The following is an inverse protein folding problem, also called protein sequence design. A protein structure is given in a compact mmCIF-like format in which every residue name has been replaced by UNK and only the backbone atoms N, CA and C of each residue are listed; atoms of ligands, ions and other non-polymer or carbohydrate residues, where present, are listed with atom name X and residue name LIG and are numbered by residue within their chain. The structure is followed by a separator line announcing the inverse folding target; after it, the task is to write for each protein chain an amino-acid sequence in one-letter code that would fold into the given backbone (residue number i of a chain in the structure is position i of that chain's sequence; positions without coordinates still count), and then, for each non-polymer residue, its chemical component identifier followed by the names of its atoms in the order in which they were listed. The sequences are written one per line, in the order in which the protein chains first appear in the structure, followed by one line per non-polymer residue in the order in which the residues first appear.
data_IF_151499757056
#
_entry.id   IF_151499757056
#
_cell.length_a   1.000
_cell.length_b   1.000
_cell.length_c   1.000
_cell.angle_alpha   90.00
_cell.angle_beta   90.00
_cell.angle_gamma   90.00
#
_symmetry.space_group_name_H-M   'P 1'
#
loop_
_entity.id
_entity.type
_entity.pdbx_description
1 polymer ?
#
# COMPACT_ATOMS: atom_id res chain seq x y z
N UNK A 1 -15.31 -0.72 1.89
CA UNK A 1 -14.57 -1.83 2.48
C UNK A 1 -15.04 -2.83 3.02
N UNK A 2 -14.85 -3.75 2.48
CA UNK A 2 -15.49 -5.49 2.72
C UNK A 2 -14.56 -5.93 3.77
N UNK A 3 -14.88 -6.35 4.80
CA UNK A 3 -14.68 -7.25 6.08
C UNK A 3 -14.91 -8.61 6.10
N UNK A 4 -14.34 -9.70 6.38
CA UNK A 4 -14.73 -11.12 6.49
C UNK A 4 -14.35 -11.14 8.15
N UNK A 5 -15.37 -12.01 9.29
CA UNK A 5 -15.08 -12.07 10.16
C UNK A 5 -15.17 -13.36 10.50
N UNK A 6 -13.95 -14.08 10.88
CA UNK A 6 -13.81 -15.89 10.77
C UNK A 6 -13.52 -15.97 12.17
N UNK A 7 -14.88 -16.79 12.86
CA UNK A 7 -14.87 -16.86 14.49
C UNK A 7 -15.87 -17.73 14.71
N UNK A 8 -15.08 -18.83 15.30
CA UNK A 8 -16.65 -20.07 15.57
C UNK A 8 -17.56 -19.24 16.34
N UNK A 9 -16.86 -19.08 17.61
CA UNK A 9 -18.05 -18.42 18.76
C UNK A 9 -18.93 -17.62 18.28
N UNK A 10 -20.03 -17.86 18.07
CA UNK A 10 -21.32 -17.20 17.52
C UNK A 10 -21.30 -15.64 18.50
N UNK A 11 -21.12 -15.64 19.93
CA UNK A 11 -21.34 -14.14 20.83
C UNK A 11 -20.25 -13.46 20.38
N UNK A 12 -18.75 -13.92 20.10
CA UNK A 12 -17.85 -13.10 19.76
C UNK A 12 -17.87 -12.66 17.83
N UNK A 13 -18.19 -13.50 16.99
CA UNK A 13 -18.61 -13.16 15.79
C UNK A 13 -19.66 -12.23 15.39
N UNK A 14 -21.24 -12.27 16.25
CA UNK A 14 -22.01 -11.52 16.23
C UNK A 14 -21.88 -10.05 16.95
N UNK A 15 -20.74 -10.04 17.92
CA UNK A 15 -20.31 -8.65 18.65
C UNK A 15 -19.24 -7.87 17.16
N UNK A 16 -18.50 -8.51 17.20
CA UNK A 16 -17.49 -7.95 16.28
C UNK A 16 -18.08 -7.48 14.72
N UNK A 17 -19.11 -8.26 14.10
CA UNK A 17 -20.14 -7.79 13.02
C UNK A 17 -20.80 -6.78 13.02
N UNK A 18 -21.58 -6.69 14.38
CA UNK A 18 -22.25 -5.58 15.23
C UNK A 18 -21.66 -3.99 14.73
N UNK A 19 -20.11 -4.57 15.47
CA UNK A 19 -19.36 -2.80 15.73
C UNK A 19 -18.79 -2.76 14.35
N UNK A 20 -18.33 -3.55 13.74
CA UNK A 20 -18.09 -3.18 12.25
C UNK A 20 -19.15 -2.47 11.29
N UNK A 21 -20.24 -3.47 10.82
CA UNK A 21 -21.53 -2.96 10.72
C UNK A 21 -22.27 -0.87 10.62
N UNK A 22 -21.76 -1.22 12.29
CA UNK A 22 -22.11 0.71 13.14
C UNK A 22 -20.92 1.48 12.39
N UNK A 23 -20.05 0.93 12.13
CA UNK A 23 -18.85 1.28 11.50
C UNK A 23 -19.01 1.57 9.49
N UNK A 24 -20.25 1.32 9.23
CA UNK A 24 -20.26 0.96 7.53
C UNK A 24 -19.34 0.35 6.95
N UNK A 25 -18.74 -0.73 7.75
CA UNK A 25 -18.52 -1.61 6.68
C UNK A 25 -19.23 -2.68 6.07
N UNK A 26 -18.78 -3.52 5.21
CA UNK A 26 -19.70 -4.24 4.08
C UNK A 26 -19.41 -5.70 5.27
N UNK A 27 -19.80 -6.34 5.23
CA UNK A 27 -18.90 -7.65 6.13
C UNK A 27 -19.86 -8.85 6.15
N UNK A 28 -19.43 -9.62 5.97
CA UNK A 28 -19.53 -11.31 5.80
C UNK A 28 -18.94 -11.84 7.18
N UNK A 29 -19.37 -13.13 7.46
CA UNK A 29 -19.01 -14.10 8.84
C UNK A 29 -19.06 -15.23 8.10
N UNK A 30 -17.97 -16.38 8.88
CA UNK A 30 -17.85 -17.57 9.01
C UNK A 30 -17.60 -18.12 10.48
N UNK A 31 -17.76 -19.29 10.43
CA UNK A 31 -17.80 -20.06 11.62
C UNK A 31 -16.31 -21.02 11.45
N UNK A 32 -15.98 -21.22 9.97
CA UNK A 32 -15.07 -22.47 10.26
C UNK A 32 -14.29 -21.77 8.81
N UNK A 33 -12.77 -22.24 8.98
CA UNK A 33 -11.48 -21.96 7.82
C UNK A 33 -11.90 -22.44 6.42
N UNK A 34 -12.42 -23.68 6.30
CA UNK A 34 -13.10 -24.15 5.08
C UNK A 34 -13.70 -22.92 4.33
N UNK A 35 -15.28 -22.96 4.75
CA UNK A 35 -16.14 -22.27 4.31
C UNK A 35 -15.36 -20.52 4.10
N UNK A 36 -14.87 -20.37 4.80
CA UNK A 36 -14.34 -18.63 4.82
C UNK A 36 -12.96 -18.78 3.42
N UNK A 37 -12.60 -19.92 3.10
CA UNK A 37 -11.95 -19.80 1.92
C UNK A 37 -12.71 -19.47 0.66
N UNK A 38 -13.78 -20.21 0.72
CA UNK A 38 -14.55 -19.92 -0.08
C UNK A 38 -15.02 -18.67 -0.39
N UNK A 39 -15.25 -17.99 0.45
CA UNK A 39 -15.71 -16.30 1.21
C UNK A 39 -14.69 -15.71 0.60
N UNK A 40 -13.72 -15.75 1.06
CA UNK A 40 -12.12 -14.87 0.30
C UNK A 40 -12.48 -14.84 -0.97
N UNK A 41 -12.77 -16.10 -1.98
CA UNK A 41 -12.84 -15.88 -3.18
C UNK A 41 -14.05 -15.41 -3.97
N UNK A 42 -15.51 -15.24 -3.31
CA UNK A 42 -16.69 -14.92 -3.73
C UNK A 42 -16.76 -12.87 -3.13
N UNK A 43 -16.52 -12.93 -1.95
CA UNK A 43 -16.87 -11.64 -1.36
C UNK A 43 -15.66 -10.80 -1.71
N UNK A 44 -14.43 -11.42 -1.68
CA UNK A 44 -12.91 -10.54 -2.34
C UNK A 44 -12.84 -9.48 -0.91
N UNK A 45 -12.78 -9.91 0.59
CA UNK A 45 -12.56 -8.41 1.06
C UNK A 45 -11.48 -8.13 1.31
N UNK A 46 -11.23 -6.94 1.74
CA UNK A 46 -10.04 -6.08 1.68
C UNK A 46 -9.32 -6.36 3.28
N UNK A 47 -10.15 -6.85 4.43
CA UNK A 47 -9.24 -7.70 5.53
C UNK A 47 -10.15 -8.62 5.97
N UNK A 48 -9.09 -9.48 6.89
CA UNK A 48 -10.18 -10.48 7.43
C UNK A 48 -9.67 -10.85 8.83
N UNK A 49 -10.56 -10.69 9.79
CA UNK A 49 -10.58 -10.71 11.23
C UNK A 49 -10.71 -11.86 11.69
N UNK A 50 -9.46 -12.68 11.70
CA UNK A 50 -9.90 -14.42 11.87
C UNK A 50 -8.91 -14.99 13.47
N UNK A 51 -10.12 -15.73 13.91
CA UNK A 51 -9.31 -16.41 14.79
C UNK A 51 -8.07 -17.59 14.63
N UNK A 52 -7.38 -17.88 15.57
CA UNK A 52 -6.60 -19.01 15.61
C UNK A 52 -6.94 -20.02 15.38
N UNK A 53 -7.59 -20.29 16.64
CA UNK A 53 -8.59 -21.62 17.00
C UNK A 53 -9.70 -22.33 16.12
N UNK A 54 -9.94 -22.48 14.60
CA UNK A 54 -11.07 -22.46 13.98
C UNK A 54 -11.10 -24.23 13.62
N UNK A 55 -12.32 -24.49 13.68
CA UNK A 55 -12.53 -25.93 13.33
C UNK A 55 -12.13 -26.14 11.60
N UNK A 56 -12.01 -27.18 11.55
CA UNK A 56 -11.60 -27.75 10.18
C UNK A 56 -10.64 -27.44 9.79
N UNK A 57 -10.16 -26.06 9.52
CA UNK A 57 -8.91 -25.40 9.12
C UNK A 57 -8.80 -24.45 10.11
N UNK A 58 -7.34 -24.56 10.51
CA UNK A 58 -7.18 -23.58 11.94
C UNK A 58 -6.88 -22.01 11.15
N UNK A 59 -6.19 -21.12 12.16
CA UNK A 59 -6.43 -19.50 11.54
C UNK A 59 -4.93 -19.57 10.86
N UNK A 60 -3.74 -20.88 11.04
CA UNK A 60 -2.73 -20.34 10.76
C UNK A 60 -1.93 -20.86 9.33
N UNK A 61 -2.74 -22.06 9.22
CA UNK A 61 -2.88 -22.79 7.89
C UNK A 61 -4.06 -22.30 6.87
N UNK A 62 -5.08 -21.37 7.26
CA UNK A 62 -5.54 -20.85 6.04
C UNK A 62 -5.01 -19.21 6.04
N UNK A 63 -3.99 -18.77 7.21
CA UNK A 63 -3.37 -17.53 6.46
C UNK A 63 -1.92 -17.88 5.20
N UNK A 64 -1.45 -19.01 5.89
CA UNK A 64 -0.07 -19.81 4.71
C UNK A 64 -0.97 -20.29 3.21
N UNK A 65 -2.13 -20.73 3.05
CA UNK A 65 -3.05 -20.57 2.06
C UNK A 65 -3.45 -19.30 0.90
N UNK A 66 -3.74 -18.48 1.93
CA UNK A 66 -4.43 -16.81 1.31
C UNK A 66 -2.81 -16.49 0.92
N UNK A 67 -1.60 -16.33 1.59
CA UNK A 67 -0.63 -15.79 1.24
C UNK A 67 0.06 -16.71 0.13
N UNK A 68 0.03 -18.08 0.00
CA UNK A 68 0.27 -18.78 -1.15
C UNK A 68 -0.02 -18.58 -2.24
N UNK A 69 -0.99 -18.81 -2.11
CA UNK A 69 -2.09 -18.07 -3.72
C UNK A 69 -2.80 -16.80 -3.99
N UNK A 70 -2.22 -15.43 -3.93
CA UNK A 70 -2.69 -14.77 -3.97
C UNK A 70 -3.32 -14.41 -5.11
N UNK A 71 -3.26 -15.14 -5.76
CA UNK A 71 -3.23 -14.96 -7.55
C UNK A 71 -5.22 -15.68 -7.43
N UNK A 72 -5.54 -16.20 -6.56
CA UNK A 72 -6.79 -17.10 -6.21
C UNK A 72 -7.90 -16.31 -5.18
N UNK A 73 -7.04 -15.60 -4.12
CA UNK A 73 -7.72 -15.07 -2.79
C UNK A 73 -7.25 -13.63 -2.75
N UNK A 74 -6.49 -13.17 -3.56
CA UNK A 74 -6.29 -11.57 -3.27
C UNK A 74 -5.19 -11.85 -2.13
N UNK A 75 -5.08 -10.28 -1.65
CA UNK A 75 -3.91 -10.26 -0.93
C UNK A 75 -4.54 -9.17 0.47
N UNK A 76 -5.25 -9.54 1.07
CA UNK A 76 -6.23 -9.06 1.72
C UNK A 76 -5.38 -8.83 3.35
N UNK A 77 -5.83 -7.45 4.30
CA UNK A 77 -5.04 -7.60 5.27
C UNK A 77 -5.71 -8.72 6.03
N UNK A 78 -5.12 -9.16 7.42
CA UNK A 78 -5.09 -10.42 7.99
C UNK A 78 -4.82 -9.73 9.77
N UNK A 79 -5.84 -9.85 10.26
CA UNK A 79 -6.23 -9.38 11.57
C UNK A 79 -6.35 -10.83 12.75
N UNK A 80 -5.26 -11.08 12.98
CA UNK A 80 -5.09 -12.24 13.88
C UNK A 80 -6.12 -12.16 15.14
N UNK A 81 -7.13 -12.94 15.64
CA UNK A 81 -7.00 -13.04 16.84
C UNK A 81 -7.13 -14.45 18.01
N UNK A 82 -6.51 -14.34 18.70
CA UNK A 82 -5.84 -15.33 19.67
C UNK A 82 -6.46 -15.59 21.33
N UNK A 83 -6.61 -16.35 21.76
CA UNK A 83 -6.72 -16.10 23.17
C UNK A 83 -5.33 -17.32 23.92
N UNK A 84 -4.10 -17.20 22.70
CA UNK A 84 -3.08 -18.20 23.64
C UNK A 84 -2.23 -16.72 23.79
N UNK A 85 -1.48 -16.92 24.69
CA UNK A 85 -0.51 -15.90 25.72
C UNK A 85 0.96 -15.97 25.24
N UNK A 86 1.40 -17.14 24.59
CA UNK A 86 2.45 -18.12 24.28
C UNK A 86 3.17 -16.93 23.01
N UNK A 87 4.29 -16.31 23.42
CA UNK A 87 4.64 -15.43 22.51
C UNK A 87 5.54 -16.09 21.05
N UNK A 88 6.03 -17.46 21.02
CA UNK A 88 6.33 -18.32 20.24
C UNK A 88 4.57 -18.36 18.68
N UNK A 89 3.07 -18.37 19.64
CA UNK A 89 2.37 -18.55 18.75
C UNK A 89 2.16 -17.16 17.57
N UNK A 90 2.52 -16.29 18.28
CA UNK A 90 2.00 -14.79 17.90
C UNK A 90 3.26 -14.44 16.24
N UNK A 91 4.66 -15.14 16.99
CA UNK A 91 5.78 -15.13 16.04
C UNK A 91 5.79 -16.32 14.88
N UNK A 92 4.88 -16.64 15.09
CA UNK A 92 4.67 -18.11 13.97
C UNK A 92 3.53 -17.21 12.92
N UNK A 93 2.11 -16.88 14.13
CA UNK A 93 1.18 -15.67 13.18
C UNK A 93 1.69 -15.15 12.36
N UNK A 94 3.11 -13.95 12.91
CA UNK A 94 3.46 -13.18 12.20
C UNK A 94 4.04 -13.13 11.33
N UNK A 95 4.85 -14.68 11.08
CA UNK A 95 5.97 -15.15 10.21
C UNK A 95 5.14 -15.48 9.00
N UNK A 96 4.11 -16.00 9.10
CA UNK A 96 3.19 -16.77 7.82
C UNK A 96 2.18 -15.86 7.14
N UNK A 97 2.56 -14.34 7.61
CA UNK A 97 1.81 -12.93 7.26
C UNK A 97 0.76 -12.25 7.55
N UNK A 98 0.72 -12.82 8.61
CA UNK A 98 -0.56 -11.91 9.45
C UNK A 98 -0.12 -10.15 9.23
N UNK A 99 -0.70 -9.24 9.20
CA UNK A 99 -0.66 -7.84 9.30
C UNK A 99 -0.50 -7.24 10.75
N UNK A 100 -1.64 -8.24 11.46
CA UNK A 100 -1.39 -7.35 13.69
C UNK A 100 -1.97 -9.11 13.90
N UNK A 101 -1.74 -8.68 14.70
CA UNK A 101 -2.60 -9.54 15.63
C UNK A 101 -3.67 -9.01 17.41
N UNK A 102 -4.44 -9.73 17.58
CA UNK A 102 -5.03 -9.30 19.18
C UNK A 102 -5.32 -10.22 19.58
N UNK A 103 -5.30 -10.04 21.37
CA UNK A 103 -5.44 -11.35 22.11
C UNK A 103 -7.16 -11.02 22.55
N UNK A 104 -7.29 -12.23 23.04
CA UNK A 104 -8.88 -12.09 23.46
C UNK A 104 -8.35 -12.39 24.82
N UNK A 105 -9.74 -11.83 25.61
CA UNK A 105 -10.66 -10.53 25.57
C UNK A 105 -10.25 -9.49 25.26
N UNK A 106 -10.94 -9.16 23.80
CA UNK A 106 -10.60 -7.73 23.69
C UNK A 106 -11.49 -6.34 23.86
N UNK A 107 -11.99 -5.52 23.77
CA UNK A 107 -12.24 -3.92 23.27
C UNK A 107 -12.54 -4.03 22.11
N UNK A 108 -13.84 -4.13 21.80
CA UNK A 108 -14.08 -3.89 20.33
C UNK A 108 -13.61 -2.32 19.62
N UNK A 109 -13.40 -1.32 20.86
CA UNK A 109 -12.95 -0.11 20.36
C UNK A 109 -11.39 -0.27 20.11
N UNK A 110 -10.58 -1.30 20.48
CA UNK A 110 -8.82 -1.17 20.24
C UNK A 110 -9.09 -2.36 18.42
N UNK A 111 -9.95 -2.83 18.62
CA UNK A 111 -10.26 -4.37 16.95
C UNK A 111 -10.60 -3.03 16.12
N UNK A 112 -11.56 -2.26 16.22
CA UNK A 112 -11.69 -1.17 15.32
C UNK A 112 -10.49 0.14 14.95
N UNK A 113 -9.60 0.28 16.36
CA UNK A 113 -8.73 1.47 15.68
C UNK A 113 -7.55 0.78 15.19
N UNK A 114 -7.53 -1.11 15.37
CA UNK A 114 -6.38 -1.58 14.46
C UNK A 114 -6.86 -1.83 12.92
N UNK A 115 -8.27 -2.12 13.08
CA UNK A 115 -8.28 -1.97 11.85
C UNK A 115 -8.49 -0.87 10.60
N UNK A 116 -8.68 0.38 11.35
CA UNK A 116 -8.44 1.52 11.23
C UNK A 116 -6.92 1.52 10.68
N UNK A 117 -5.91 1.61 11.25
CA UNK A 117 -4.92 1.88 11.30
C UNK A 117 -4.08 0.76 10.10
N UNK A 118 -4.68 -0.56 9.73
CA UNK A 118 -4.68 -1.31 8.98
C UNK A 118 -4.71 -0.61 7.40
N UNK A 119 -6.33 -0.61 7.34
CA UNK A 119 -6.59 0.41 6.28
C UNK A 119 -5.58 2.00 5.95
N UNK A 120 -5.22 2.54 6.82
CA UNK A 120 -4.41 3.44 6.65
C UNK A 120 -2.92 3.42 6.03
N UNK A 121 -2.73 2.32 6.18
CA UNK A 121 -1.20 1.54 5.79
C UNK A 121 -1.44 1.45 4.21
N UNK A 122 -2.31 0.79 3.95
CA UNK A 122 -2.78 0.92 2.41
C UNK A 122 -3.11 2.39 1.78
N UNK A 123 -3.56 2.86 2.07
CA UNK A 123 -3.70 4.71 1.63
C UNK A 123 -2.24 5.45 1.19
N UNK A 124 -1.69 4.81 2.63
CA UNK A 124 -0.26 5.66 2.53
C UNK A 124 1.16 4.44 1.14
N UNK A 125 0.73 3.39 1.49
CA UNK A 125 1.12 2.54 0.02
C UNK A 125 0.79 3.08 -1.08
N UNK A 126 -0.63 3.29 -1.30
CA UNK A 126 -0.98 3.81 -2.60
C UNK A 126 -0.95 5.52 -2.78
N UNK A 127 -0.60 6.30 -1.64
CA UNK A 127 -0.25 7.73 -1.76
C UNK A 127 1.56 7.67 -1.85
N UNK A 128 2.48 6.63 -2.18
CA UNK A 128 3.59 6.45 -1.99
C UNK A 128 4.23 5.89 -3.31
N UNK A 129 2.91 5.38 -3.66
CA UNK A 129 3.36 4.73 -5.22
C UNK A 129 2.66 5.59 -6.20
N UNK A 130 4.02 6.36 -7.24
CA UNK A 130 3.62 6.81 -8.48
C UNK A 130 3.82 6.24 -9.41
N UNK A 131 2.75 6.08 -9.96
CA UNK A 131 2.90 4.77 -11.52
C UNK A 131 2.68 6.28 -12.65
N UNK A 132 3.58 6.31 -13.13
CA UNK A 132 3.83 7.05 -15.03
C UNK A 132 4.41 6.16 -15.75
N UNK A 133 3.27 5.65 -17.14
CA UNK A 133 3.58 4.69 -18.17
C UNK A 133 4.39 3.80 -17.36
N UNK A 134 5.49 3.33 -18.23
CA UNK A 134 6.32 2.07 -17.92
C UNK A 134 7.41 2.32 -16.31
N UNK A 135 7.01 3.62 -15.34
CA UNK A 135 7.75 4.20 -14.54
C UNK A 135 6.75 3.23 -12.94
N UNK A 136 7.73 3.19 -11.95
CA UNK A 136 6.75 3.04 -10.50
C UNK A 136 7.87 3.65 -9.97
N UNK A 137 7.37 4.28 -9.22
CA UNK A 137 8.01 4.98 -8.12
C UNK A 137 7.37 4.91 -6.45
N UNK A 138 7.87 4.53 -5.85
CA UNK A 138 7.81 3.68 -4.54
C UNK A 138 8.46 5.27 -3.19
N UNK A 139 8.01 6.19 -3.09
CA UNK A 139 8.35 7.58 -2.74
C UNK A 139 8.60 7.14 -0.78
N UNK A 140 7.79 5.86 -0.44
CA UNK A 140 8.39 5.68 0.94
C UNK A 140 9.73 4.81 0.96
N UNK A 141 9.74 3.79 -0.05
CA UNK A 141 11.16 3.25 0.06
C UNK A 141 12.61 4.07 -1.00
N UNK A 142 12.33 5.37 -1.54
CA UNK A 142 12.61 6.34 -2.19
C UNK A 142 13.59 5.40 -3.63
N UNK A 143 12.62 3.74 -3.63
CA UNK A 143 13.11 3.34 -5.24
C UNK A 143 11.93 3.34 -6.46
N UNK A 144 13.03 3.61 -7.70
CA UNK A 144 12.18 3.83 -9.00
C UNK A 144 12.62 2.54 -10.21
N UNK A 145 11.50 2.16 -10.55
CA UNK A 145 11.36 0.97 -11.66
C UNK A 145 11.33 1.43 -13.00
N UNK A 146 11.85 0.99 -13.76
CA UNK A 146 11.27 1.31 -15.04
C UNK A 146 11.22 -0.45 -16.03
N UNK A 147 10.16 -0.45 -16.34
CA UNK A 147 9.92 -1.88 -17.03
C UNK A 147 10.23 -3.10 -16.36
N UNK A 148 9.87 -2.99 -14.62
CA UNK A 148 9.98 -3.54 -13.52
C UNK A 148 11.67 -4.01 -12.69
N UNK A 149 12.58 -2.98 -13.68
CA UNK A 149 13.84 -2.99 -13.19
C UNK A 149 14.30 -1.87 -12.69
N UNK A 150 15.24 -2.04 -11.77
CA UNK A 150 15.77 -0.98 -10.53
C UNK A 150 16.48 0.22 -10.98
N UNK A 151 15.88 1.63 -11.16
CA UNK A 151 17.19 2.35 -11.57
C UNK A 151 17.47 3.32 -10.98
N UNK A 152 19.07 3.60 -10.17
CA UNK A 152 19.44 3.93 -9.53
C UNK A 152 19.92 5.42 -9.35
N UNK A 153 18.71 6.63 -8.74
CA UNK A 153 18.48 7.68 -8.80
C UNK A 153 19.31 8.68 -7.25
N UNK A 154 19.83 9.45 -7.77
CA UNK A 154 20.75 10.11 -6.68
C UNK A 154 19.19 10.67 -5.94
N UNK A 155 19.14 11.14 -4.79
CA UNK A 155 18.12 11.62 -3.91
C UNK A 155 17.25 13.32 -5.02
N UNK A 156 18.57 13.93 -5.70
CA UNK A 156 17.82 14.98 -6.26
C UNK A 156 17.36 15.12 -7.07
N UNK A 157 17.80 13.91 -8.07
CA UNK A 157 17.38 13.31 -9.15
C UNK A 157 15.42 12.49 -9.48
N UNK A 158 15.66 11.72 -8.02
CA UNK A 158 14.61 11.22 -7.42
C UNK A 158 13.58 12.05 -7.36
N UNK A 159 13.67 13.53 -6.27
CA UNK A 159 12.91 14.27 -5.99
C UNK A 159 12.63 15.17 -6.86
N UNK A 160 13.28 15.50 -8.25
CA UNK A 160 12.92 15.62 -9.10
C UNK A 160 11.68 15.23 -10.50
N UNK A 161 12.25 13.74 -10.49
CA UNK A 161 11.51 13.01 -11.02
C UNK A 161 9.99 12.70 -10.30
N UNK A 162 9.99 12.72 -8.89
CA UNK A 162 8.77 12.83 -8.33
C UNK A 162 7.56 13.91 -8.68
N UNK A 163 8.38 15.21 -8.95
CA UNK A 163 7.78 16.35 -9.01
C UNK A 163 7.21 16.66 -10.05
N UNK A 164 8.03 16.05 -10.87
CA UNK A 164 7.61 16.14 -12.43
C UNK A 164 5.99 15.77 -12.74
N UNK A 165 6.01 14.19 -12.08
CA UNK A 165 5.19 12.93 -12.07
C UNK A 165 3.42 13.61 -11.72
N UNK A 166 4.26 14.24 -10.22
CA UNK A 166 3.10 14.69 -9.42
C UNK A 166 2.46 15.81 -9.97
N UNK A 167 3.38 16.67 -10.97
CA UNK A 167 2.99 18.06 -11.39
C UNK A 167 2.63 17.76 -13.22
N UNK A 168 2.38 16.62 -13.75
CA UNK A 168 2.45 15.86 -14.96
C UNK A 168 1.27 16.79 -15.58
N UNK A 169 1.49 17.43 -17.15
CA UNK A 169 0.35 18.65 -17.64
C UNK A 169 0.81 19.71 -17.52
N UNK A 170 1.34 19.98 -16.17
CA UNK A 170 1.56 21.38 -15.69
C UNK A 170 3.35 22.17 -16.47
N UNK A 171 3.12 23.13 -16.69
CA UNK A 171 4.57 23.72 -17.21
C UNK A 171 5.15 24.42 -15.71
N UNK A 172 6.45 23.54 -15.47
CA UNK A 172 7.08 24.02 -14.17
C UNK A 172 8.02 24.90 -14.39
N UNK A 173 8.46 26.50 -13.91
CA UNK A 173 9.45 26.78 -14.23
C UNK A 173 10.57 26.77 -13.73
N UNK A 174 11.96 26.82 -13.97
CA UNK A 174 13.00 26.36 -13.33
C UNK A 174 13.28 26.91 -11.94
N UNK A 175 12.40 28.04 -11.36
CA UNK A 175 12.74 28.64 -10.11
C UNK A 175 11.86 28.21 -9.42
N UNK A 176 10.28 27.00 -10.36
CA UNK A 176 9.71 26.41 -9.24
C UNK A 176 10.15 24.81 -8.90
N UNK A 177 11.05 24.55 -10.32
CA UNK A 177 11.39 23.09 -9.66
C UNK A 177 12.94 23.51 -8.77
N UNK A 178 13.64 24.53 -9.06
CA UNK A 178 14.72 24.98 -7.78
C UNK A 178 14.34 24.92 -6.13
N UNK A 179 13.45 25.61 -6.21
CA UNK A 179 13.24 25.92 -4.62
C UNK A 179 12.31 24.40 -4.39
N UNK A 180 11.25 23.77 -4.94
CA UNK A 180 10.82 22.70 -4.64
C UNK A 180 11.70 21.49 -3.90
N UNK A 181 13.07 21.27 -5.17
CA UNK A 181 13.59 19.95 -5.06
C UNK A 181 15.19 20.80 -4.49
N UNK A 182 16.06 21.57 -4.56
CA UNK A 182 16.63 22.22 -3.31
C UNK A 182 16.07 23.44 -2.12
N UNK A 183 14.81 23.33 -2.36
CA UNK A 183 14.81 24.19 -0.93
C UNK A 183 15.87 25.73 -1.15
N UNK A 184 14.87 26.53 -0.68
CA UNK A 184 15.35 28.03 -0.82
C UNK A 184 17.17 28.58 -0.22
N UNK A 185 18.15 27.93 0.26
CA UNK A 185 19.40 27.80 0.72
C UNK A 185 20.36 27.78 -0.72
N UNK A 186 19.60 28.19 -1.72
CA UNK A 186 20.83 27.17 -3.13
C UNK A 186 20.62 28.75 -4.12
N UNK A 187 21.98 29.78 -3.70
CA UNK A 187 22.20 30.04 -5.10
C UNK A 187 23.14 29.87 -5.99
N UNK A 188 22.64 29.10 -6.86
CA UNK A 188 23.67 28.14 -7.76
C UNK A 188 22.18 28.36 -8.90
N UNK A 189 23.02 29.03 -10.09
CA UNK A 189 21.50 29.75 -10.65
C UNK A 189 20.91 28.68 -11.80
N UNK A 190 20.31 28.61 -12.68
CA UNK A 190 19.10 28.01 -13.50
C UNK A 190 19.73 26.83 -13.66
N UNK A 191 21.17 26.82 -14.49
CA UNK A 191 21.84 25.68 -15.20
C UNK A 191 21.53 24.31 -14.45
N UNK A 192 21.51 24.37 -12.77
CA UNK A 192 21.77 23.20 -12.10
C UNK A 192 20.15 22.60 -12.70
N UNK A 193 19.02 22.81 -13.00
CA UNK A 193 17.71 22.08 -13.45
C UNK A 193 18.13 22.12 -14.59
N UNK A 194 18.72 22.35 -15.70
CA UNK A 194 18.45 22.41 -16.98
C UNK A 194 19.97 20.58 -16.64
N UNK A 195 20.71 20.37 -15.85
CA UNK A 195 21.74 19.27 -15.85
C UNK A 195 20.87 18.62 -15.13
N UNK A 196 20.12 18.14 -13.95
CA UNK A 196 19.08 17.21 -13.39
C UNK A 196 18.20 16.40 -14.28
N UNK A 197 17.47 17.56 -15.56
CA UNK A 197 16.72 17.27 -16.32
C UNK A 197 17.62 16.34 -17.55
N UNK A 198 18.75 16.59 -17.22
CA UNK A 198 19.33 15.94 -18.43
C UNK A 198 19.29 14.45 -18.03
N UNK A 199 20.08 14.27 -16.85
CA UNK A 199 20.53 12.82 -15.81
C UNK A 199 18.93 12.25 -15.53
N UNK A 200 17.98 12.53 -15.52
CA UNK A 200 16.91 12.09 -15.26
C UNK A 200 16.51 11.55 -16.90
N UNK A 201 16.16 12.41 -18.22
CA UNK A 201 16.20 11.63 -19.54
C UNK A 201 17.13 10.51 -19.49
N UNK A 202 18.46 10.69 -19.46
CA UNK A 202 19.02 9.78 -19.56
C UNK A 202 19.15 8.03 -18.90
N UNK A 203 18.70 8.38 -17.39
CA UNK A 203 18.68 6.99 -16.33
C UNK A 203 17.04 6.78 -17.03
N UNK A 204 15.68 7.61 -17.15
CA UNK A 204 14.76 7.17 -17.46
C UNK A 204 14.53 7.32 -18.68
N UNK A 205 14.80 5.85 -19.89
CA UNK A 205 14.57 6.27 -21.29
C UNK A 205 12.97 6.48 -21.68
N UNK A 206 12.30 5.66 -20.70
CA UNK A 206 10.71 5.82 -20.85
C UNK A 206 9.86 7.03 -21.24
N UNK A 207 10.43 7.65 -20.00
CA UNK A 207 10.14 9.09 -19.75
C UNK A 207 10.47 10.44 -21.02
N UNK A 208 12.03 9.76 -21.27
CA UNK A 208 12.50 10.98 -21.84
C UNK A 208 11.57 11.75 -22.94
N UNK A 209 10.61 10.85 -23.70
CA UNK A 209 10.63 11.57 -24.82
C UNK A 209 9.12 12.46 -24.41
N UNK A 210 8.69 12.50 -23.26
CA UNK A 210 7.66 13.37 -22.61
C UNK A 210 7.76 14.06 -21.81
N UNK A 211 9.33 14.59 -21.39
CA UNK A 211 9.73 15.55 -20.81
C UNK A 211 9.93 16.67 -21.90
N UNK A 212 9.25 17.68 -22.30
CA UNK A 212 9.33 18.59 -22.75
C UNK A 212 10.13 19.98 -22.24
N UNK A 213 10.94 20.64 -22.99
CA UNK A 213 11.66 21.83 -22.90
C UNK A 213 10.39 23.11 -23.38
N UNK A 214 10.08 23.79 -22.55
CA UNK A 214 9.29 25.15 -23.11
C UNK A 214 10.50 26.21 -22.69
N UNK A 215 10.98 26.66 -24.34
CA UNK A 215 11.95 27.43 -23.95
C UNK A 215 11.41 29.30 -23.42
N UNK A 216 12.75 29.44 -22.96
CA UNK A 216 12.51 30.55 -21.78
C UNK A 216 11.85 30.64 -20.77
N UNK A 217 10.84 29.44 -20.54
CA UNK A 217 10.00 29.15 -19.16
C UNK A 217 10.50 28.02 -18.21
N UNK A 218 10.81 26.79 -18.57
CA UNK A 218 11.21 25.62 -17.74
C UNK A 218 11.01 24.05 -18.85
N UNK A 219 9.76 23.16 -17.65
CA UNK A 219 9.66 22.05 -18.54
C UNK A 219 8.14 21.93 -17.87
N UNK A 220 7.91 20.98 -18.98
CA UNK A 220 6.44 19.73 -18.54
C UNK A 220 6.49 18.37 -19.07
N UNK A 221 6.00 17.91 -17.85
CA UNK A 221 5.68 16.45 -18.41
C UNK A 221 4.08 16.07 -19.23
N UNK A 222 4.42 15.74 -19.87
CA UNK A 222 2.84 15.37 -20.73
C UNK A 222 2.16 14.24 -19.76
N UNK A 223 1.10 14.40 -20.00
CA UNK A 223 -0.39 13.70 -19.34
C UNK A 223 0.28 12.61 -20.10
N UNK A 224 -0.58 11.65 -19.75
CA UNK A 224 -1.11 10.33 -20.62
C UNK A 224 -2.25 10.50 -21.27
N UNK A 225 -1.53 9.89 -22.73
CA UNK A 225 -3.22 10.05 -23.40
C UNK A 225 -4.19 9.27 -23.21
N UNK A 226 -5.37 9.26 -23.02
CA UNK A 226 -6.32 7.73 -22.65
C UNK A 226 -6.48 7.02 -24.00
#
# INVERSE_FOLDING_TARGET
MKILVVEDDAEIRTLIAYFLKKEKYEVEICDNGLDALKLVTKFKPELIVLDLMLPNLDGISFTDMVRTMPEKYGNPFILMLTAKTEVEDVLKGLNIGADDYMKKPFDPRELLLRIKKLFERNDKKEENLLIYRDVEIDKGKYVVKEFNEEVELSKKEFDLLVYLIENRGIVLSRDKILNRVWQSNYYSGDRSVDIYIGKVREKIKSINPYIKTIKGVGYRLEEESI
#
